data_IF_588043445636
#
_entry.id   IF_588043445636
#
_cell.length_a   1.000
_cell.length_b   1.000
_cell.length_c   1.000
_cell.angle_alpha   90.00
_cell.angle_beta   90.00
_cell.angle_gamma   90.00
#
_symmetry.space_group_name_H-M   'P 1'
#
loop_
_entity.id
_entity.type
_entity.pdbx_description
1 polymer ?
#
# COMPACT_ATOMS: atom_id res chain seq x y z
N UNK A 1 -12.13 42.62 35.89
CA UNK A 1 -11.34 42.46 34.82
C UNK A 1 -10.12 41.46 35.02
N UNK A 2 -9.63 41.34 36.21
CA UNK A 2 -8.43 39.94 36.38
C UNK A 2 -8.76 38.94 36.44
N UNK A 3 -9.90 38.23 36.76
CA UNK A 3 -10.13 37.24 36.67
C UNK A 3 -10.49 36.48 35.92
N UNK A 4 -10.87 36.88 34.59
CA UNK A 4 -11.11 36.65 33.18
C UNK A 4 -9.67 36.02 32.57
N UNK A 5 -8.88 37.08 32.84
CA UNK A 5 -7.68 36.34 32.25
C UNK A 5 -6.84 35.15 32.70
N UNK A 6 -7.08 34.83 34.00
CA UNK A 6 -6.52 33.60 34.16
C UNK A 6 -7.45 32.11 33.37
N UNK A 7 -8.44 32.15 33.09
CA UNK A 7 -9.17 31.32 32.63
C UNK A 7 -8.84 30.98 30.94
N UNK A 8 -8.29 32.39 30.24
CA UNK A 8 -8.34 32.46 28.84
C UNK A 8 -6.41 31.48 29.12
N UNK A 9 -5.57 31.51 29.77
CA UNK A 9 -4.18 30.77 29.84
C UNK A 9 -4.41 29.48 29.81
N UNK A 10 -5.15 28.74 30.39
CA UNK A 10 -5.36 27.04 29.98
C UNK A 10 -5.63 27.13 28.73
N UNK A 11 -6.22 27.67 27.73
CA UNK A 11 -7.12 27.43 26.97
C UNK A 11 -5.94 27.45 25.65
N UNK A 12 -5.10 28.42 25.98
CA UNK A 12 -4.29 28.43 24.63
C UNK A 12 -3.20 27.50 24.87
N UNK A 13 -3.22 26.64 26.14
CA UNK A 13 -2.10 25.33 25.90
C UNK A 13 -2.48 24.40 24.93
N UNK A 14 -3.99 24.13 25.33
CA UNK A 14 -4.46 23.34 24.54
C UNK A 14 -4.46 23.46 22.53
N UNK A 15 -4.28 24.71 22.14
CA UNK A 15 -4.38 24.66 20.80
C UNK A 15 -3.27 24.04 20.01
N UNK A 16 -2.47 23.85 20.76
CA UNK A 16 -0.57 23.37 20.34
C UNK A 16 -0.97 22.19 20.15
N UNK A 17 -1.97 21.15 20.21
CA UNK A 17 -1.95 19.35 20.13
C UNK A 17 -1.75 19.31 18.84
N UNK A 18 -2.43 19.91 17.73
CA UNK A 18 -2.13 19.20 16.54
C UNK A 18 -0.97 19.70 15.61
N UNK A 19 0.35 19.67 16.12
CA UNK A 19 1.46 19.98 15.52
C UNK A 19 1.82 19.02 13.95
N UNK A 20 2.29 19.95 13.05
CA UNK A 20 2.79 19.44 11.88
C UNK A 20 2.45 20.11 10.28
N UNK A 21 2.36 20.15 9.51
CA UNK A 21 1.81 20.02 8.26
C UNK A 21 0.92 19.54 7.70
N UNK A 22 -0.37 19.78 7.22
CA UNK A 22 -0.95 18.70 6.64
C UNK A 22 -0.85 18.22 5.43
N UNK A 23 -0.72 16.83 4.88
CA UNK A 23 -0.83 15.97 3.68
C UNK A 23 -1.70 17.02 2.57
N UNK A 24 -0.85 17.85 1.58
CA UNK A 24 -1.79 18.28 0.76
C UNK A 24 -1.71 16.94 -0.59
N UNK A 25 -1.46 15.79 -0.11
CA UNK A 25 -1.27 15.39 -1.65
C UNK A 25 0.41 15.24 -1.83
N UNK A 26 0.47 14.18 -2.94
CA UNK A 26 1.99 14.47 -3.34
C UNK A 26 2.20 15.52 -4.00
N UNK A 27 3.81 15.70 -3.92
CA UNK A 27 4.61 16.76 -4.50
C UNK A 27 4.10 17.09 -5.72
N UNK A 28 3.64 18.29 -6.21
CA UNK A 28 3.01 18.78 -7.46
C UNK A 28 4.77 19.06 -7.80
N UNK A 29 5.02 18.28 -8.90
CA UNK A 29 6.43 18.70 -9.58
C UNK A 29 5.99 20.08 -10.24
N UNK A 30 6.62 21.32 -9.60
CA UNK A 30 6.51 22.29 -10.36
C UNK A 30 7.43 22.19 -11.62
N UNK A 31 6.42 22.38 -12.82
CA UNK A 31 7.22 21.92 -13.94
C UNK A 31 7.84 23.78 -13.92
N UNK A 32 8.70 23.53 -14.18
CA UNK A 32 10.06 24.81 -13.94
C UNK A 32 9.89 25.66 -14.88
N UNK A 33 9.24 26.40 -14.64
CA UNK A 33 8.66 27.40 -15.59
C UNK A 33 10.09 28.21 -16.47
N UNK A 34 10.21 27.84 -17.44
CA UNK A 34 11.67 27.88 -18.07
C UNK A 34 12.60 26.76 -18.19
N UNK A 35 12.59 25.84 -17.54
CA UNK A 35 14.05 24.81 -18.15
C UNK A 35 13.54 24.51 -19.12
N UNK A 36 13.48 24.76 -20.55
CA UNK A 36 13.33 24.08 -22.20
C UNK A 36 14.66 23.01 -21.91
N UNK A 37 14.84 21.77 -22.09
CA UNK A 37 15.91 21.05 -22.35
C UNK A 37 16.43 22.05 -23.55
N UNK A 38 18.33 21.42 -23.60
CA UNK A 38 19.07 22.65 -23.47
C UNK A 38 19.57 22.96 -25.17
N UNK A 39 19.09 21.21 -25.33
CA UNK A 39 19.00 20.97 -26.91
C UNK A 39 17.28 21.00 -27.55
N UNK A 40 16.50 21.46 -26.79
CA UNK A 40 14.86 21.30 -27.90
C UNK A 40 15.39 22.44 -28.91
N UNK A 41 14.92 21.47 -29.70
CA UNK A 41 14.63 22.22 -31.50
C UNK A 41 13.18 23.09 -31.24
N UNK A 42 12.82 23.25 -31.97
CA UNK A 42 11.59 24.46 -32.17
C UNK A 42 10.33 23.18 -32.26
N UNK A 43 10.38 22.15 -32.55
CA UNK A 43 9.64 20.73 -33.08
C UNK A 43 9.39 20.39 -30.74
N UNK A 44 10.11 20.60 -30.46
CA UNK A 44 10.14 20.11 -29.07
C UNK A 44 9.22 20.53 -28.36
N UNK A 45 8.01 20.31 -28.15
CA UNK A 45 7.00 20.66 -27.05
C UNK A 45 7.27 20.79 -25.54
N UNK A 46 8.19 21.54 -24.74
CA UNK A 46 8.95 20.63 -23.48
C UNK A 46 7.73 20.54 -21.82
N UNK A 47 6.37 21.08 -22.70
CA UNK A 47 5.23 21.36 -21.87
C UNK A 47 3.85 19.91 -21.94
N UNK A 48 4.59 19.45 -23.26
CA UNK A 48 3.66 18.03 -23.97
C UNK A 48 3.23 17.03 -23.10
N UNK A 49 2.64 16.74 -22.28
CA UNK A 49 2.59 15.30 -21.81
C UNK A 49 3.03 14.17 -22.08
N UNK A 50 3.68 13.33 -21.10
CA UNK A 50 4.21 12.25 -21.52
C UNK A 50 3.55 11.15 -21.34
N UNK A 51 3.36 10.98 -22.50
CA UNK A 51 2.28 9.27 -23.13
C UNK A 51 2.91 8.46 -22.42
N UNK A 52 1.66 7.92 -21.50
CA UNK A 52 1.85 7.03 -20.75
C UNK A 52 2.24 5.73 -21.52
N UNK A 53 1.96 5.33 -22.58
CA UNK A 53 2.37 4.40 -23.71
C UNK A 53 3.41 4.79 -24.78
N UNK A 54 4.48 5.77 -24.37
CA UNK A 54 5.57 5.83 -25.11
C UNK A 54 6.08 5.02 -26.10
N UNK A 55 5.55 3.71 -26.39
CA UNK A 55 6.30 2.78 -26.88
C UNK A 55 5.35 2.97 -28.63
N UNK A 56 4.54 3.06 -28.46
CA UNK A 56 3.47 3.73 -29.41
C UNK A 56 3.79 4.75 -30.70
N UNK A 57 4.80 5.49 -30.17
CA UNK A 57 4.96 6.68 -30.82
C UNK A 57 6.47 5.84 -31.95
N UNK A 58 7.41 4.28 -32.09
CA UNK A 58 7.77 3.94 -32.44
C UNK A 58 7.45 3.20 -33.64
N UNK A 59 5.65 3.31 -33.76
CA UNK A 59 5.22 2.73 -35.00
C UNK A 59 4.92 1.42 -34.85
N UNK A 60 5.10 0.47 -33.90
CA UNK A 60 5.50 -1.27 -34.59
C UNK A 60 4.54 -1.70 -34.08
N UNK A 61 3.71 -2.45 -34.28
CA UNK A 61 2.47 -3.31 -34.06
C UNK A 61 3.15 -4.51 -33.44
N UNK A 62 3.99 -4.64 -33.40
CA UNK A 62 4.69 -6.44 -32.88
C UNK A 62 5.19 -5.63 -31.32
N UNK A 63 5.94 -4.62 -31.47
CA UNK A 63 6.34 -3.84 -30.13
C UNK A 63 4.86 -3.60 -28.85
N UNK A 64 3.52 -3.12 -29.77
CA UNK A 64 2.66 -2.90 -29.34
C UNK A 64 1.42 -4.02 -28.51
N UNK A 65 2.03 -4.93 -29.10
CA UNK A 65 1.42 -6.42 -28.34
C UNK A 65 1.86 -7.45 -27.49
N UNK A 66 3.45 -6.86 -27.94
CA UNK A 66 4.20 -7.78 -26.41
C UNK A 66 4.08 -6.33 -25.29
N UNK A 67 3.92 -5.62 -25.05
CA UNK A 67 3.70 -4.38 -24.39
C UNK A 67 2.19 -4.64 -23.28
N UNK A 68 1.50 -4.72 -24.54
CA UNK A 68 -0.15 -4.91 -23.97
C UNK A 68 -0.26 -6.14 -22.93
N UNK A 69 0.40 -7.44 -23.72
CA UNK A 69 0.42 -8.49 -23.04
C UNK A 69 0.93 -8.82 -22.16
N UNK A 70 2.30 -8.00 -21.58
CA UNK A 70 3.18 -8.20 -20.45
C UNK A 70 2.07 -7.22 -19.15
N UNK A 71 2.01 -5.93 -19.81
CA UNK A 71 1.12 -5.21 -18.84
C UNK A 71 -0.42 -5.87 -18.23
N UNK A 72 -0.65 -6.58 -19.13
CA UNK A 72 -1.95 -7.60 -18.59
C UNK A 72 -1.50 -8.87 -17.84
N UNK A 73 -0.64 -9.16 -18.36
CA UNK A 73 0.02 -10.97 -17.74
C UNK A 73 0.93 -10.91 -16.64
N UNK A 74 1.64 -9.57 -16.45
CA UNK A 74 3.16 -9.27 -15.50
C UNK A 74 2.60 -9.89 -14.33
N UNK A 75 3.17 -10.60 -13.09
CA UNK A 75 2.96 -11.27 -11.98
C UNK A 75 2.71 -10.15 -11.04
N UNK A 76 4.24 -9.29 -11.22
CA UNK A 76 4.60 -7.93 -10.71
C UNK A 76 3.79 -6.90 -10.33
N UNK A 77 3.11 -6.74 -11.77
CA UNK A 77 2.00 -5.63 -11.86
C UNK A 77 0.48 -6.11 -11.25
N UNK A 78 0.14 -7.67 -10.92
CA UNK A 78 -0.85 -7.86 -9.86
C UNK A 78 -0.60 -7.83 -8.70
N UNK A 79 0.85 -7.86 -8.66
CA UNK A 79 1.52 -7.80 -7.21
C UNK A 79 0.85 -6.32 -6.81
N UNK A 80 1.76 -5.30 -7.34
CA UNK A 80 1.43 -3.97 -7.60
C UNK A 80 -0.14 -3.81 -7.25
N UNK A 81 -0.92 -4.16 -7.77
CA UNK A 81 -2.33 -3.73 -7.78
C UNK A 81 -2.92 -4.22 -6.20
N UNK A 82 -2.42 -5.37 -5.60
CA UNK A 82 -2.71 -6.53 -4.64
C UNK A 82 -2.24 -5.52 -3.65
N UNK A 83 -1.16 -5.03 -3.52
CA UNK A 83 -0.48 -3.78 -2.48
C UNK A 83 -1.35 -2.95 -2.66
N UNK A 84 -1.83 -1.99 -3.39
CA UNK A 84 -3.04 -1.12 -3.34
C UNK A 84 -4.36 -1.55 -2.63
N UNK A 85 -4.55 -2.36 -3.20
CA UNK A 85 -5.91 -3.05 -2.12
C UNK A 85 -5.57 -3.22 -0.90
N UNK A 86 -4.60 -3.42 -0.17
CA UNK A 86 -3.85 -3.73 0.81
C UNK A 86 -3.74 -2.30 1.43
N UNK A 87 -3.44 -1.29 0.70
CA UNK A 87 -3.04 0.20 1.35
C UNK A 87 -4.37 0.43 1.53
N UNK A 88 -5.24 0.18 0.89
CA UNK A 88 -6.86 0.70 0.76
C UNK A 88 -7.55 0.30 2.42
N UNK A 89 -7.43 -1.30 2.36
CA UNK A 89 -8.00 -1.92 3.69
C UNK A 89 -6.98 -1.01 4.99
N UNK A 90 -5.71 -0.81 5.14
CA UNK A 90 -5.48 -0.20 5.66
C UNK A 90 -5.85 1.03 6.54
N UNK A 91 -6.32 1.65 5.21
CA UNK A 91 -7.19 3.10 5.30
C UNK A 91 -8.21 2.95 5.95
N UNK A 92 -9.41 1.84 5.45
CA UNK A 92 -10.34 1.49 5.94
C UNK A 92 -10.13 1.10 6.97
N UNK A 93 -9.21 0.43 7.85
CA UNK A 93 -9.13 -0.25 9.33
C UNK A 93 -8.64 0.99 10.57
N UNK A 94 -7.90 2.02 10.02
CA UNK A 94 -7.23 3.16 11.02
C UNK A 94 -8.62 4.19 11.06
N UNK A 95 -9.59 4.75 10.09
CA UNK A 95 -10.67 5.07 10.35
C UNK A 95 -11.77 4.53 10.91
N UNK A 96 -12.05 2.94 10.48
CA UNK A 96 -12.61 2.43 11.85
C UNK A 96 -12.52 2.33 13.38
N UNK A 97 -10.65 2.76 13.55
CA UNK A 97 -10.47 2.89 14.57
C UNK A 97 -10.50 3.87 15.63
N UNK A 98 -11.44 5.08 14.99
CA UNK A 98 -11.58 5.94 14.96
C UNK A 98 -13.71 6.39 15.36
N UNK A 99 -13.77 5.15 15.34
CA UNK A 99 -14.92 4.86 16.12
C UNK A 99 -14.97 3.82 17.18
N UNK A 100 -16.53 3.63 18.45
CA UNK A 100 -16.49 3.12 19.06
C UNK A 100 -16.65 1.47 18.52
N UNK A 101 -15.60 0.85 19.46
CA UNK A 101 -15.36 -1.06 19.26
C UNK A 101 -16.17 -1.28 20.24
N UNK A 102 -17.50 -2.14 19.27
CA UNK A 102 -18.48 -2.68 20.36
C UNK A 102 -18.56 -4.98 20.10
N UNK A 103 -18.28 -4.86 21.33
CA UNK A 103 -17.88 -6.51 21.34
C UNK A 103 -19.32 -6.82 22.01
N UNK A 104 -19.67 -8.30 21.79
CA UNK A 104 -20.52 -8.82 22.32
C UNK A 104 -19.61 -10.09 23.24
N UNK A 105 -19.66 -10.03 24.54
CA UNK A 105 -18.64 -10.72 25.41
C UNK A 105 -19.56 -11.57 25.98
N UNK A 106 -19.34 -13.24 26.39
CA UNK A 106 -19.55 -14.41 26.96
C UNK A 106 -18.76 -14.85 27.59
N UNK A 107 -18.64 -14.99 29.07
CA UNK A 107 -17.40 -15.51 29.69
C UNK A 107 -17.99 -16.78 30.63
N UNK A 108 -18.09 -18.11 30.65
CA UNK A 108 -17.49 -18.81 31.81
C UNK A 108 -16.65 -19.54 32.60
N UNK A 109 -16.63 -18.95 33.92
CA UNK A 109 -15.39 -19.35 34.84
C UNK A 109 -15.75 -20.50 35.54
N UNK A 110 -15.62 -21.60 35.40
CA UNK A 110 -15.68 -22.49 36.67
C UNK A 110 -13.96 -22.66 37.72
N UNK A 111 -14.17 -22.65 39.04
CA UNK A 111 -12.88 -22.78 39.86
C UNK A 111 -13.51 -23.47 41.13
N UNK A 112 -12.70 -24.69 40.63
CA UNK A 112 -12.48 -25.55 42.43
C UNK A 112 -11.66 -24.98 43.44
N UNK A 113 -11.82 -24.37 44.43
CA UNK A 113 -10.64 -23.86 45.27
C UNK A 113 -11.29 -24.53 46.76
N UNK A 114 -10.36 -25.34 47.08
CA UNK A 114 -10.40 -26.44 48.26
C UNK A 114 -10.91 -25.10 49.60
N UNK A 115 -11.66 -25.25 50.31
CA UNK A 115 -11.67 -24.23 51.57
C UNK A 115 -12.51 -22.72 51.21
N UNK A 116 -12.91 -22.59 50.00
CA UNK A 116 -12.97 -21.40 49.96
C UNK A 116 -14.95 -21.20 50.64
N UNK A 117 -15.45 -21.15 51.69
CA UNK A 117 -16.48 -20.24 51.91
C UNK A 117 -16.89 -19.13 51.44
N UNK A 118 -18.24 -19.39 50.59
CA UNK A 118 -18.65 -17.60 49.58
C UNK A 118 -19.76 -17.55 50.64
N UNK A 119 -19.70 -17.30 51.58
CA UNK A 119 -20.84 -16.76 52.72
C UNK A 119 -22.17 -16.94 52.11
N UNK A 120 -22.71 -17.39 51.15
CA UNK A 120 -23.98 -17.95 50.75
C UNK A 120 -25.28 -18.98 51.71
N UNK A 121 -24.57 -18.99 52.81
CA UNK A 121 -25.04 -19.86 53.97
C UNK A 121 -25.57 -18.64 54.90
N UNK A 122 -26.61 -18.83 56.25
CA UNK A 122 -26.72 -18.11 57.06
C UNK A 122 -25.99 -18.42 58.01
N UNK A 123 -25.93 -17.28 58.93
CA UNK A 123 -24.44 -17.02 59.68
C UNK A 123 -24.46 -18.79 60.51
N UNK A 124 -23.30 -19.26 61.11
CA UNK A 124 -23.27 -20.19 62.35
C UNK A 124 -23.85 -19.87 63.05
N UNK A 125 -25.00 -20.94 63.13
CA UNK A 125 -25.46 -20.87 65.20
C UNK A 125 -26.98 -20.08 64.42
N UNK A 126 -27.19 -19.90 63.16
CA UNK A 126 -29.03 -19.41 63.19
C UNK A 126 -29.58 -20.78 63.44
N UNK A 127 -30.96 -20.71 64.21
CA UNK A 127 -31.90 -21.42 64.32
C UNK A 127 -32.72 -21.80 63.17
N UNK A 128 -32.30 -23.23 62.26
CA UNK A 128 -32.81 -23.42 61.29
C UNK A 128 -32.33 -23.90 60.46
N UNK A 129 -30.52 -23.67 60.56
CA UNK A 129 -29.54 -23.81 59.66
C UNK A 129 -29.24 -25.50 59.16
N UNK A 130 -29.78 -26.11 58.34
CA UNK A 130 -29.42 -27.67 57.46
C UNK A 130 -28.64 -27.72 58.04
N UNK A 131 -27.75 -28.98 59.10
CA UNK A 131 -26.85 -29.67 59.03
C UNK A 131 -26.06 -30.16 58.02
N UNK A 132 -26.15 -30.17 56.97
CA UNK A 132 -25.18 -30.51 55.96
C UNK A 132 -25.64 -29.34 54.48
N UNK A 133 -24.40 -28.67 55.05
CA UNK A 133 -23.81 -27.59 53.99
C UNK A 133 -22.93 -28.24 53.65
N UNK A 134 -23.15 -29.03 52.24
CA UNK A 134 -22.02 -29.58 51.42
C UNK A 134 -21.24 -28.63 50.86
N UNK A 135 -19.76 -28.62 51.52
CA UNK A 135 -18.87 -27.60 51.14
C UNK A 135 -19.40 -27.40 49.35
N UNK A 136 -19.68 -26.35 48.93
CA UNK A 136 -19.36 -26.14 47.49
C UNK A 136 -18.18 -25.13 47.35
N UNK A 137 -16.98 -26.82 47.19
CA UNK A 137 -15.64 -26.20 46.94
C UNK A 137 -15.59 -25.68 45.25
N UNK A 138 -16.84 -25.20 44.41
CA UNK A 138 -16.63 -24.62 43.53
C UNK A 138 -17.62 -23.55 43.47
N UNK A 139 -16.65 -22.67 42.74
CA UNK A 139 -16.98 -21.03 42.11
C UNK A 139 -17.59 -21.50 40.97
N UNK A 140 -19.06 -20.89 40.02
CA UNK A 140 -19.10 -20.82 38.76
C UNK A 140 -19.57 -19.33 38.67
N UNK A 141 -18.94 -18.84 37.71
CA UNK A 141 -19.00 -17.14 37.73
C UNK A 141 -19.45 -16.74 35.78
N UNK A 142 -20.69 -16.57 35.42
CA UNK A 142 -20.90 -16.55 34.28
C UNK A 142 -20.93 -14.97 34.32
N UNK A 143 -20.51 -14.28 32.63
CA UNK A 143 -20.77 -13.12 32.82
C UNK A 143 -21.05 -13.26 31.05
N UNK A 144 -22.20 -12.86 30.68
CA UNK A 144 -22.79 -12.13 29.46
C UNK A 144 -23.04 -10.82 29.04
N UNK A 145 -22.34 -9.75 28.17
CA UNK A 145 -22.53 -8.63 28.24
C UNK A 145 -21.97 -7.92 26.97
N UNK A 146 -22.20 -6.98 26.25
CA UNK A 146 -21.72 -6.41 25.61
C UNK A 146 -20.39 -5.21 26.19
N UNK A 147 -19.36 -5.29 25.27
CA UNK A 147 -18.03 -4.30 25.95
C UNK A 147 -18.06 -3.15 24.76
N UNK A 148 -17.69 -1.76 25.02
CA UNK A 148 -17.68 -1.38 24.47
C UNK A 148 -16.27 -0.50 24.97
N UNK A 149 -15.43 -0.30 23.50
CA UNK A 149 -14.09 0.45 24.01
C UNK A 149 -13.91 1.45 22.79
N UNK A 150 -13.84 2.80 23.27
CA UNK A 150 -13.69 4.16 22.44
C UNK A 150 -12.51 4.79 23.34
N UNK A 151 -11.80 5.31 22.22
CA UNK A 151 -10.64 6.69 22.25
C UNK A 151 -10.97 7.82 21.81
N UNK A 152 -11.79 8.63 22.58
CA UNK A 152 -11.51 10.08 21.77
C UNK A 152 -10.04 10.44 21.39
N UNK A 153 -10.60 11.34 20.63
CA UNK A 153 -9.02 11.70 19.83
C UNK A 153 -9.01 13.83 20.37
N UNK A 154 -8.77 13.70 21.62
CA UNK A 154 -8.94 15.33 21.89
C UNK A 154 -7.85 16.15 21.20
N UNK A 155 -6.42 15.24 20.95
CA UNK A 155 -4.91 15.78 20.35
C UNK A 155 -4.92 15.62 19.14
N UNK A 156 -5.76 15.05 18.38
CA UNK A 156 -5.60 14.97 16.86
C UNK A 156 -4.44 13.84 16.44
N UNK A 157 -4.69 13.13 17.13
CA UNK A 157 -3.34 11.85 16.90
C UNK A 157 -3.94 11.39 16.21
N UNK A 158 -5.55 10.84 16.16
CA UNK A 158 -5.56 9.72 14.99
C UNK A 158 -6.29 10.54 14.06
N UNK A 159 -6.17 11.44 14.08
CA UNK A 159 -6.90 12.48 12.89
C UNK A 159 -5.36 12.19 11.59
N UNK A 160 -4.06 12.38 12.43
CA UNK A 160 -2.38 11.95 11.60
C UNK A 160 -2.26 10.74 10.87
N UNK A 161 -3.21 9.81 12.34
CA UNK A 161 -2.56 8.49 11.98
C UNK A 161 -3.31 8.47 10.52
N UNK A 162 -4.59 8.30 10.57
CA UNK A 162 -5.27 8.62 8.94
C UNK A 162 -4.59 8.93 8.06
N UNK A 163 -3.87 10.60 8.06
CA UNK A 163 -3.27 11.40 7.02
C UNK A 163 -2.04 10.62 6.54
N UNK A 164 -1.06 9.97 7.86
CA UNK A 164 -0.29 9.14 7.33
C UNK A 164 -0.37 8.03 6.26
N UNK A 165 -1.50 7.17 6.53
CA UNK A 165 -2.17 5.95 6.17
C UNK A 165 -2.63 6.38 4.92
N UNK A 166 -3.32 7.26 4.46
CA UNK A 166 -3.68 8.14 3.26
C UNK A 166 -2.67 8.24 2.53
N UNK A 167 -1.72 8.75 3.41
CA UNK A 167 -0.14 9.54 1.93
C UNK A 167 0.81 8.06 1.77
N UNK A 168 0.38 7.22 2.74
CA UNK A 168 1.31 5.57 2.09
C UNK A 168 0.43 4.55 1.14
N UNK A 169 -0.58 5.12 1.63
CA UNK A 169 -1.40 4.20 0.09
C UNK A 169 -1.65 5.58 -1.25
N UNK A 170 -1.33 6.56 -1.22
CA UNK A 170 -1.15 7.05 -2.66
C UNK A 170 0.63 7.08 -3.05
N UNK A 171 1.40 6.79 -2.19
CA UNK A 171 2.52 6.19 -2.45
C UNK A 171 2.53 4.60 -3.08
N UNK A 172 1.86 3.78 -2.53
CA UNK A 172 1.30 2.75 -3.22
C UNK A 172 0.95 2.36 -4.88
N UNK A 173 -0.04 3.80 -4.78
CA UNK A 173 -0.38 4.09 -5.90
C UNK A 173 0.70 3.79 -7.33
N UNK A 174 1.51 5.36 -7.11
CA UNK A 174 2.48 5.83 -7.29
C UNK A 174 4.05 5.07 -7.71
N UNK A 175 3.85 3.46 -6.65
CA UNK A 175 4.87 3.00 -7.15
C UNK A 175 4.07 1.88 -8.27
N UNK A 176 3.16 1.50 -7.84
CA UNK A 176 2.25 0.85 -8.97
C UNK A 176 2.61 1.18 -10.45
N UNK A 177 2.58 2.32 -10.79
CA UNK A 177 2.90 3.36 -12.18
C UNK A 177 3.93 3.00 -12.32
N UNK A 178 5.00 3.33 -11.35
CA UNK A 178 6.57 3.02 -11.54
C UNK A 178 6.89 1.37 -12.39
N UNK A 179 6.22 0.71 -11.48
CA UNK A 179 6.63 -0.55 -11.79
C UNK A 179 6.09 -1.21 -13.22
N UNK A 180 4.90 -0.68 -13.91
CA UNK A 180 5.02 -0.37 -15.10
C UNK A 180 6.00 0.01 -15.88
N UNK A 181 6.03 1.23 -15.96
CA UNK A 181 7.16 1.78 -16.52
C UNK A 181 7.99 1.46 -16.81
N UNK A 182 9.03 0.71 -15.76
CA UNK A 182 10.02 -0.29 -15.66
C UNK A 182 9.93 -1.15 -16.40
N UNK A 183 8.76 -2.54 -16.52
CA UNK A 183 8.25 -3.22 -17.33
C UNK A 183 7.87 -3.46 -18.91
N UNK A 184 7.67 -1.64 -19.50
CA UNK A 184 7.39 -0.53 -20.74
C UNK A 184 8.70 -0.82 -20.83
N UNK A 185 9.60 -0.33 -20.37
CA UNK A 185 11.35 0.11 -20.49
C UNK A 185 11.84 -1.45 -21.07
N UNK A 186 12.17 -2.50 -20.20
CA UNK A 186 12.61 -3.51 -19.82
C UNK A 186 12.60 -4.19 -21.54
N UNK A 187 10.81 -4.52 -21.77
CA UNK A 187 10.40 -5.07 -22.80
C UNK A 187 10.77 -4.76 -24.35
N UNK A 188 10.62 -2.97 -24.31
CA UNK A 188 11.15 -1.90 -25.59
C UNK A 188 12.81 -2.67 -25.69
N UNK A 189 13.82 -2.58 -24.34
CA UNK A 189 14.97 -2.66 -24.51
C UNK A 189 14.79 -4.06 -25.13
N UNK A 190 14.38 -5.21 -24.87
CA UNK A 190 14.58 -6.53 -25.19
C UNK A 190 14.13 -6.55 -26.52
N UNK A 191 13.04 -6.42 -27.01
CA UNK A 191 12.39 -6.12 -27.78
C UNK A 191 13.62 -5.32 -28.90
N UNK A 192 14.37 -4.34 -28.55
CA UNK A 192 15.25 -3.30 -29.89
C UNK A 192 16.49 -4.14 -29.54
N UNK A 193 17.02 -4.95 -28.86
CA UNK A 193 17.85 -5.37 -28.97
C UNK A 193 17.91 -7.53 -29.63
N UNK A 194 16.88 -7.70 -29.50
CA UNK A 194 16.50 -8.74 -30.86
C UNK A 194 15.74 -8.49 -31.87
N UNK A 195 15.90 -7.03 -32.10
CA UNK A 195 15.46 -6.60 -33.53
C UNK A 195 17.30 -6.14 -34.09
N UNK A 196 17.99 -5.80 -33.48
CA UNK A 196 19.17 -5.65 -33.52
C UNK A 196 19.98 -6.70 -33.70
N UNK A 197 19.98 -7.54 -33.48
CA UNK A 197 20.64 -9.07 -33.39
C UNK A 197 19.86 -9.72 -34.94
N UNK A 198 19.15 -9.79 -35.22
CA UNK A 198 18.06 -10.32 -36.08
C UNK A 198 18.75 -9.49 -37.56
N UNK A 199 18.79 -8.02 -37.35
CA UNK A 199 19.65 -7.27 -38.78
C UNK A 199 21.04 -7.54 -39.20
N UNK A 200 21.72 -7.63 -37.58
CA UNK A 200 23.24 -8.38 -38.06
C UNK A 200 23.06 -9.65 -38.16
N UNK A 201 22.09 -10.48 -38.03
CA UNK A 201 21.88 -12.08 -39.00
C UNK A 201 21.97 -12.24 -40.08
N UNK A 202 20.46 -11.22 -40.25
CA UNK A 202 21.22 -11.13 -42.15
C UNK A 202 21.42 -10.43 -42.97
N UNK A 203 22.61 -9.67 -42.16
CA UNK A 203 23.97 -9.09 -42.87
C UNK A 203 24.75 -10.25 -42.81
N UNK A 204 25.23 -10.40 -42.40
CA UNK A 204 25.69 -11.53 -42.42
C UNK A 204 25.83 -12.64 -43.14
N UNK A 205 24.78 -13.06 -42.68
CA UNK A 205 24.23 -13.83 -44.07
C UNK A 205 24.45 -13.67 -45.90
N UNK A 206 23.88 -12.10 -45.50
CA UNK A 206 24.42 -11.74 -47.36
C UNK A 206 25.76 -11.66 -47.24
N UNK A 207 26.97 -11.59 -46.33
CA UNK A 207 28.16 -11.44 -46.68
C UNK A 207 28.59 -12.59 -47.44
N UNK A 208 28.03 -14.25 -46.45
CA UNK A 208 28.65 -15.08 -46.22
C UNK A 208 27.88 -15.38 -48.31
N UNK A 209 26.87 -15.31 -48.60
CA UNK A 209 26.23 -15.52 -50.08
C UNK A 209 27.34 -14.59 -51.12
N UNK A 210 27.66 -13.18 -50.68
CA UNK A 210 28.82 -12.75 -51.53
C UNK A 210 29.66 -13.52 -51.37
N UNK A 211 30.28 -13.55 -49.82
CA UNK A 211 31.88 -14.11 -50.62
C UNK A 211 31.94 -15.69 -51.39
N UNK A 212 30.85 -16.54 -51.31
CA UNK A 212 30.39 -17.71 -51.74
C UNK A 212 30.67 -17.28 -53.34
N UNK A 213 29.56 -15.81 -53.90
CA UNK A 213 29.48 -15.75 -55.18
C UNK A 213 31.40 -15.54 -55.54
N UNK A 214 32.03 -15.07 -54.92
CA UNK A 214 33.15 -14.25 -55.22
C UNK A 214 34.30 -15.60 -55.28
N UNK A 215 33.84 -16.77 -54.53
CA UNK A 215 34.97 -18.02 -54.32
C UNK A 215 34.34 -18.68 -55.48
N UNK A 216 32.75 -18.55 -56.09
CA UNK A 216 32.15 -19.24 -57.41
C UNK A 216 33.59 -18.58 -58.90
N UNK A 217 33.30 -17.33 -58.94
CA UNK A 217 33.80 -16.40 -59.78
C UNK A 217 35.27 -16.52 -60.15
N UNK A 218 35.76 -16.71 -58.87
CA UNK A 218 37.32 -16.66 -58.35
C UNK A 218 37.51 -18.50 -59.37
N UNK A 219 37.37 -19.17 -59.06
CA UNK A 219 37.34 -21.11 -59.80
C UNK A 219 36.70 -20.66 -61.46
N UNK A 220 35.97 -20.29 -61.39
CA UNK A 220 35.62 -19.76 -63.30
C UNK A 220 36.96 -19.16 -63.81
N UNK A 221 37.30 -18.61 -63.31
CA UNK A 221 38.71 -17.82 -64.19
C UNK A 221 40.28 -18.24 -64.00
N UNK A 222 40.27 -19.38 -62.99
CA UNK A 222 41.43 -20.01 -62.94
C UNK A 222 41.04 -21.52 -63.53
N UNK A 223 40.18 -22.09 -64.16
CA UNK A 223 39.73 -23.19 -64.52
C UNK A 223 39.76 -23.11 -66.37
#
# INVERSE_FOLDING_TARGET
MRKTLTLLAPMALLAGCMSGPDYAGPPQLATAAGNAFVRAGPEIDPFAPIAGDWWTLLGDPVLNELEARALAGNPGVAEARARIEQARASVRQERANRLPAVAAQATAVQANIPGLDIGSGPPPGSPGAPADTEEQDSLRVYNVGPNANWEIDFAGGQARRVEAINAQAAASVANAEDAKVQLAAEIARAYVSLREAQGRLELVQRERDLQQQILELTYQRYT
#
